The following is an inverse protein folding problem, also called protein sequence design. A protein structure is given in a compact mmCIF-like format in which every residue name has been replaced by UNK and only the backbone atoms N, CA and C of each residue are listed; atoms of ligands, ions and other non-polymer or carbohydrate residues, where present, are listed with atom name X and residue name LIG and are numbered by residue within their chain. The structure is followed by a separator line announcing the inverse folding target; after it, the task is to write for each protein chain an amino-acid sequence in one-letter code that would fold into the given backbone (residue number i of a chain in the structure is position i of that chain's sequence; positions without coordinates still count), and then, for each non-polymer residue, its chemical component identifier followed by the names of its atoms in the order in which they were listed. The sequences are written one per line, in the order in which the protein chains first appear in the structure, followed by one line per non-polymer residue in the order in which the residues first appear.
data_IF_487557752296
#
_entry.id   IF_487557752296
#
_cell.length_a   1.000
_cell.length_b   1.000
_cell.length_c   1.000
_cell.angle_alpha   90.00
_cell.angle_beta   90.00
_cell.angle_gamma   90.00
#
_symmetry.space_group_name_H-M   'P 1'
#
loop_
_entity.id
_entity.type
_entity.pdbx_description
1 polymer ?
#
# COMPACT_ATOMS: atom_id res chain seq x y z
N UNK A 1 -11.49 75.50 11.52
CA UNK A 1 -10.96 74.17 11.32
C UNK A 1 -9.85 74.51 10.42
N UNK A 2 -8.75 74.91 11.70
CA UNK A 2 -7.88 73.78 12.20
C UNK A 2 -7.66 72.91 10.82
N UNK A 3 -5.92 72.59 10.15
CA UNK A 3 -4.90 72.88 11.21
C UNK A 3 -3.61 72.47 10.02
N UNK A 4 -2.67 73.83 10.02
CA UNK A 4 -1.39 73.13 9.91
C UNK A 4 -0.66 72.07 8.61
N UNK A 5 -0.51 72.71 7.52
CA UNK A 5 0.61 71.83 6.58
C UNK A 5 2.06 71.85 7.90
N UNK A 6 2.05 70.48 7.52
CA UNK A 6 3.73 70.55 8.65
C UNK A 6 4.37 69.87 7.04
N UNK A 7 5.68 71.05 7.01
CA UNK A 7 6.74 70.65 6.05
C UNK A 7 7.55 69.31 6.69
N UNK A 8 7.83 68.43 6.78
CA UNK A 8 8.39 67.30 6.48
C UNK A 8 9.77 67.68 5.68
N UNK A 9 11.03 68.09 6.35
CA UNK A 9 12.32 68.44 6.06
C UNK A 9 12.59 67.33 5.73
N UNK A 10 12.90 65.98 4.71
CA UNK A 10 13.79 65.21 4.45
C UNK A 10 14.96 65.84 4.26
N UNK A 11 16.40 65.98 5.21
CA UNK A 11 17.68 65.85 4.92
C UNK A 11 18.20 65.05 4.02
N UNK A 12 18.70 66.14 2.66
CA UNK A 12 19.40 65.69 1.18
C UNK A 12 20.28 65.15 1.96
N UNK A 13 20.99 64.00 1.29
CA UNK A 13 22.05 63.02 1.11
C UNK A 13 23.01 63.60 0.01
N UNK A 14 23.67 64.77 0.24
CA UNK A 14 24.41 65.26 -1.10
C UNK A 14 25.29 64.46 -2.11
N UNK A 15 24.62 63.63 -2.78
CA UNK A 15 25.04 63.03 -4.13
C UNK A 15 25.76 64.21 -4.83
N UNK A 16 27.38 63.41 -4.57
CA UNK A 16 27.89 64.20 -5.61
C UNK A 16 27.46 64.65 -7.48
N UNK A 17 27.32 65.69 -7.94
CA UNK A 17 26.50 65.66 -9.42
C UNK A 17 27.88 64.96 -10.57
N UNK A 18 28.39 64.15 -10.20
CA UNK A 18 29.33 63.32 -11.23
C UNK A 18 28.69 61.96 -11.36
N UNK A 19 28.15 61.59 -11.88
CA UNK A 19 27.51 60.42 -12.44
C UNK A 19 28.91 58.95 -12.99
N UNK A 20 28.84 58.12 -12.90
CA UNK A 20 29.46 57.03 -12.80
C UNK A 20 30.45 57.20 -14.34
N UNK A 21 31.42 57.86 -14.09
CA UNK A 21 32.47 57.90 -15.59
C UNK A 21 32.53 56.52 -16.16
N UNK A 22 32.25 56.20 -18.20
CA UNK A 22 32.76 55.01 -18.35
C UNK A 22 34.14 55.03 -18.26
N UNK A 23 34.58 53.89 -17.47
CA UNK A 23 35.36 52.98 -17.82
C UNK A 23 35.71 52.89 -18.53
N UNK A 24 37.24 53.86 -19.78
CA UNK A 24 37.87 54.03 -20.74
C UNK A 24 38.81 52.34 -20.47
N UNK A 25 38.47 51.45 -21.13
CA UNK A 25 39.05 50.26 -21.02
C UNK A 25 40.66 50.58 -22.13
N UNK A 26 42.05 50.94 -21.22
CA UNK A 26 42.97 50.95 -21.88
C UNK A 26 44.15 52.06 -21.13
N UNK A 27 43.92 53.05 -20.38
CA UNK A 27 44.24 53.70 -19.29
C UNK A 27 45.53 53.19 -18.75
N UNK A 28 46.14 52.59 -18.59
CA UNK A 28 47.25 52.01 -17.85
C UNK A 28 48.22 53.09 -18.30
N UNK A 29 48.61 54.09 -17.38
CA UNK A 29 49.54 55.12 -17.28
C UNK A 29 50.99 54.67 -17.03
N UNK A 30 51.78 54.24 -17.96
CA UNK A 30 53.47 53.47 -17.96
C UNK A 30 54.06 53.82 -16.91
N UNK A 31 53.40 54.44 -16.06
CA UNK A 31 54.21 55.24 -15.03
C UNK A 31 53.64 54.99 -13.50
N UNK A 32 52.89 54.05 -13.56
CA UNK A 32 52.39 53.67 -12.05
C UNK A 32 52.75 52.54 -11.92
N UNK A 33 53.81 51.79 -11.88
CA UNK A 33 54.50 50.75 -11.36
C UNK A 33 56.25 51.32 -11.36
N UNK A 34 56.03 52.23 -11.56
CA UNK A 34 58.16 52.29 -11.25
C UNK A 34 58.79 53.40 -9.65
N UNK A 35 57.10 53.56 -8.81
CA UNK A 35 57.69 53.62 -7.88
C UNK A 35 56.88 52.82 -6.58
N UNK A 36 57.51 52.23 -6.29
CA UNK A 36 57.14 50.49 -5.56
C UNK A 36 57.45 50.24 -4.19
N UNK A 37 58.53 51.38 -3.25
CA UNK A 37 58.91 51.62 -2.29
C UNK A 37 58.34 52.01 -1.27
N UNK A 38 56.26 51.10 -0.94
CA UNK A 38 55.48 51.72 -0.10
C UNK A 38 56.02 50.87 1.14
N UNK A 39 56.22 51.16 2.67
CA UNK A 39 56.52 49.90 3.50
C UNK A 39 54.38 48.97 3.42
N UNK A 40 55.30 48.18 3.88
CA UNK A 40 53.67 47.19 4.18
C UNK A 40 52.67 47.59 5.27
N UNK A 41 51.37 47.95 4.70
CA UNK A 41 50.09 48.50 5.85
C UNK A 41 50.20 47.80 6.76
N UNK A 42 49.87 47.83 8.18
CA UNK A 42 49.53 47.53 9.30
C UNK A 42 48.07 47.63 9.55
N UNK A 43 47.23 47.08 10.42
CA UNK A 43 46.24 47.15 10.32
C UNK A 43 45.31 48.18 11.22
N UNK A 44 46.32 49.34 11.27
CA UNK A 44 45.82 50.39 11.87
C UNK A 44 45.94 51.69 11.05
N UNK A 45 46.13 51.24 9.67
CA UNK A 45 46.18 52.03 8.52
C UNK A 45 44.96 51.61 7.69
N UNK A 46 44.23 50.83 7.84
CA UNK A 46 42.80 50.58 7.62
C UNK A 46 41.72 52.03 7.56
N UNK A 47 41.19 52.59 6.72
CA UNK A 47 40.72 53.59 7.07
C UNK A 47 41.25 54.42 6.25
N UNK A 48 42.46 55.23 7.13
CA UNK A 48 43.04 56.26 6.25
C UNK A 48 43.68 55.72 4.88
N UNK A 49 44.18 54.61 4.84
CA UNK A 49 44.71 54.58 3.57
C UNK A 49 43.77 53.61 2.89
N UNK A 50 43.23 53.90 1.72
CA UNK A 50 42.51 52.94 1.02
C UNK A 50 42.81 52.72 -0.68
N UNK A 51 42.08 51.51 -1.29
CA UNK A 51 42.62 51.49 -2.18
C UNK A 51 41.93 52.52 -3.28
N UNK A 52 42.41 52.49 -4.23
CA UNK A 52 41.90 53.68 -5.32
C UNK A 52 40.49 53.13 -5.79
N UNK A 53 39.70 54.09 -6.07
CA UNK A 53 38.10 54.16 -6.44
C UNK A 53 38.02 52.67 -7.78
N UNK A 54 39.24 53.04 -8.58
CA UNK A 54 39.20 52.64 -9.62
C UNK A 54 39.58 51.06 -9.75
N UNK A 55 40.31 50.68 -9.18
CA UNK A 55 40.79 49.36 -8.58
C UNK A 55 39.21 48.54 -7.71
N UNK A 56 38.85 49.37 -7.00
CA UNK A 56 37.34 48.98 -6.14
C UNK A 56 36.81 48.18 -7.56
N UNK A 57 36.22 49.40 -8.45
CA UNK A 57 34.93 49.27 -9.58
C UNK A 57 35.57 48.18 -10.41
N UNK A 58 36.86 48.01 -10.17
CA UNK A 58 37.03 46.94 -11.35
C UNK A 58 37.36 45.48 -11.00
N UNK A 59 37.27 45.18 -9.22
CA UNK A 59 36.80 44.11 -8.24
C UNK A 59 35.67 43.97 -8.69
N UNK A 60 34.22 44.94 -8.15
CA UNK A 60 32.90 45.47 -8.28
C UNK A 60 32.30 44.43 -9.73
N UNK A 61 32.87 44.92 -10.86
CA UNK A 61 32.39 44.37 -11.85
C UNK A 61 32.70 43.38 -12.10
N UNK A 62 34.05 42.63 -11.74
CA UNK A 62 34.83 41.44 -11.55
C UNK A 62 33.48 40.64 -11.27
N UNK A 63 33.24 40.50 -9.92
CA UNK A 63 32.59 39.66 -9.08
C UNK A 63 31.10 39.95 -9.32
N UNK A 64 30.49 40.87 -10.11
CA UNK A 64 29.14 41.03 -10.52
C UNK A 64 29.03 40.57 -11.97
N UNK A 65 30.25 40.26 -12.62
CA UNK A 65 30.06 39.58 -13.91
C UNK A 65 30.05 37.96 -13.22
N UNK A 66 31.06 37.40 -12.43
CA UNK A 66 31.22 36.30 -12.01
C UNK A 66 29.93 35.62 -11.14
N UNK A 67 29.17 36.63 -10.27
CA UNK A 67 27.93 36.36 -10.15
C UNK A 67 26.32 36.15 -11.04
N UNK A 68 26.73 36.88 -12.29
CA UNK A 68 25.66 36.88 -13.30
C UNK A 68 26.26 35.47 -14.07
N UNK A 69 27.13 34.82 -14.11
CA UNK A 69 27.68 33.91 -15.46
C UNK A 69 27.35 32.81 -14.12
N UNK A 70 27.45 33.08 -12.88
CA UNK A 70 26.79 31.69 -11.99
C UNK A 70 25.44 31.56 -11.75
N UNK A 71 24.70 32.48 -11.75
CA UNK A 71 23.31 32.21 -11.93
C UNK A 71 22.81 32.06 -13.15
N UNK A 72 23.37 32.22 -14.34
CA UNK A 72 23.11 32.07 -15.69
C UNK A 72 23.15 30.35 -15.85
N UNK A 73 24.74 29.89 -15.63
CA UNK A 73 24.57 28.52 -15.28
C UNK A 73 23.56 27.58 -14.79
N UNK A 74 23.31 28.12 -13.10
CA UNK A 74 22.06 27.31 -12.75
C UNK A 74 20.71 27.14 -13.07
N UNK A 75 20.75 28.21 -13.83
CA UNK A 75 19.71 28.72 -14.75
C UNK A 75 19.46 27.25 -16.04
N UNK A 76 20.49 27.49 -16.85
CA UNK A 76 20.85 26.45 -17.77
C UNK A 76 21.02 25.14 -17.21
N UNK A 77 21.34 24.38 -16.10
CA UNK A 77 21.17 23.47 -15.81
C UNK A 77 19.15 23.54 -15.04
N UNK A 78 18.89 23.93 -14.61
CA UNK A 78 17.32 23.73 -13.83
C UNK A 78 16.31 23.67 -15.28
N UNK A 79 17.02 24.60 -16.55
CA UNK A 79 16.45 24.20 -17.53
C UNK A 79 16.42 22.81 -18.23
N UNK A 80 17.36 22.61 -18.61
CA UNK A 80 18.12 20.90 -18.98
C UNK A 80 17.27 19.91 -17.92
N UNK A 81 17.46 20.09 -16.77
CA UNK A 81 16.62 19.12 -15.74
C UNK A 81 15.10 19.03 -16.08
N UNK A 82 14.80 20.25 -15.78
CA UNK A 82 13.02 20.68 -16.01
C UNK A 82 12.34 20.04 -17.42
N UNK A 83 13.45 20.25 -18.40
CA UNK A 83 12.95 19.66 -19.65
C UNK A 83 13.23 17.99 -19.90
N UNK A 84 13.91 17.26 -19.01
CA UNK A 84 14.18 16.17 -18.88
C UNK A 84 13.43 15.54 -17.59
N UNK A 85 12.97 16.11 -16.79
CA UNK A 85 11.91 16.16 -15.85
C UNK A 85 10.53 16.04 -16.75
N UNK A 86 10.11 17.05 -17.37
CA UNK A 86 9.03 17.07 -18.41
C UNK A 86 8.60 15.66 -19.46
N UNK A 87 9.99 15.17 -19.85
CA UNK A 87 10.40 14.27 -20.64
C UNK A 87 9.86 12.70 -20.37
N UNK A 88 10.12 13.07 -18.65
CA UNK A 88 9.61 11.47 -18.16
C UNK A 88 8.51 11.49 -17.33
N UNK A 89 7.16 11.16 -18.23
CA UNK A 89 6.11 10.69 -17.88
C UNK A 89 6.10 9.99 -16.67
N UNK A 90 5.77 10.54 -15.52
CA UNK A 90 5.34 9.44 -14.30
C UNK A 90 3.99 9.27 -14.60
N UNK A 91 3.70 9.54 -15.52
CA UNK A 91 2.81 8.31 -15.81
C UNK A 91 2.93 6.78 -16.52
N UNK A 92 4.34 6.81 -16.18
CA UNK A 92 5.29 5.33 -17.01
C UNK A 92 5.29 4.47 -15.36
N UNK A 93 4.55 5.04 -14.42
CA UNK A 93 4.46 4.11 -13.77
C UNK A 93 3.58 3.22 -14.22
N UNK A 94 4.43 1.90 -14.47
CA UNK A 94 3.04 1.01 -15.33
C UNK A 94 1.69 0.94 -14.24
N UNK A 95 0.65 1.36 -14.94
CA UNK A 95 -0.82 1.28 -14.22
C UNK A 95 -1.06 -0.42 -14.31
N UNK A 96 -0.08 -1.38 -14.59
CA UNK A 96 -0.39 -2.79 -14.69
C UNK A 96 -0.60 -3.24 -12.79
N UNK A 97 -0.58 -2.65 -12.21
CA UNK A 97 -0.76 -2.80 -10.61
C UNK A 97 -1.96 -2.99 -10.36
N UNK A 98 -3.28 -2.26 -10.72
CA UNK A 98 -4.51 -1.74 -10.17
C UNK A 98 -5.13 -3.55 -11.51
N UNK A 99 -4.76 -4.18 -12.35
CA UNK A 99 -5.89 -5.12 -12.76
C UNK A 99 -6.23 -6.41 -12.82
N UNK A 100 -5.30 -7.02 -11.45
CA UNK A 100 -5.36 -8.58 -11.35
C UNK A 100 -6.12 -8.89 -9.98
N UNK A 101 -6.71 -8.03 -9.21
CA UNK A 101 -7.27 -8.82 -7.98
C UNK A 101 -8.50 -8.60 -8.44
N UNK A 102 -9.31 -7.95 -9.25
CA UNK A 102 -10.91 -8.24 -9.45
C UNK A 102 -10.98 -9.59 -9.68
N UNK A 103 -10.30 -10.28 -10.97
CA UNK A 103 -10.59 -11.09 -11.26
C UNK A 103 -10.26 -12.71 -10.02
N UNK A 104 -9.54 -12.54 -9.35
CA UNK A 104 -8.91 -13.20 -8.48
C UNK A 104 -10.12 -13.06 -7.17
N UNK A 105 -10.56 -12.34 -6.91
CA UNK A 105 -11.49 -11.72 -5.69
C UNK A 105 -12.90 -12.29 -6.38
N UNK A 106 -13.34 -12.49 -8.01
CA UNK A 106 -14.54 -12.66 -8.23
C UNK A 106 -14.51 -14.31 -8.42
N UNK A 107 -13.36 -15.14 -8.61
CA UNK A 107 -13.08 -16.68 -8.84
C UNK A 107 -13.18 -17.29 -7.33
N UNK A 108 -12.61 -16.60 -6.34
CA UNK A 108 -12.73 -16.70 -4.51
C UNK A 108 -13.86 -16.87 -4.09
N UNK A 109 -14.84 -15.58 -4.59
CA UNK A 109 -16.10 -15.62 -4.09
C UNK A 109 -17.27 -16.73 -4.76
N UNK A 110 -16.93 -16.88 -6.12
CA UNK A 110 -17.69 -17.52 -6.63
C UNK A 110 -17.04 -19.36 -6.36
N UNK A 111 -16.55 -19.40 -5.69
CA UNK A 111 -15.96 -20.59 -5.00
C UNK A 111 -16.36 -20.91 -3.86
N UNK A 112 -16.22 -19.99 -3.31
CA UNK A 112 -17.04 -19.81 -2.17
C UNK A 112 -18.81 -20.32 -2.05
N UNK A 113 -19.33 -19.36 -2.89
CA UNK A 113 -20.81 -19.24 -3.07
C UNK A 113 -21.36 -21.56 -3.11
N UNK A 114 -20.22 -21.79 -4.27
CA UNK A 114 -20.04 -23.21 -4.76
C UNK A 114 -20.14 -24.20 -3.51
N UNK A 115 -18.99 -24.15 -2.78
CA UNK A 115 -18.53 -24.80 -1.59
C UNK A 115 -19.65 -24.57 -0.45
N UNK A 116 -20.26 -22.81 -0.49
CA UNK A 116 -21.82 -23.55 0.55
C UNK A 116 -22.91 -24.33 0.02
N UNK A 117 -22.87 -23.53 -1.06
CA UNK A 117 -23.79 -24.87 -1.68
C UNK A 117 -23.80 -26.38 -1.86
N UNK A 118 -22.97 -26.34 -2.00
CA UNK A 118 -22.45 -27.88 -2.07
C UNK A 118 -22.42 -28.43 -0.48
N UNK A 119 -21.91 -27.56 0.58
CA UNK A 119 -22.38 -28.30 2.39
C UNK A 119 -23.81 -28.04 2.26
N UNK A 120 -24.53 -27.38 1.93
CA UNK A 120 -26.21 -27.16 2.16
C UNK A 120 -26.44 -28.81 1.62
N UNK A 121 -26.19 -29.13 0.33
CA UNK A 121 -26.51 -30.32 -0.43
C UNK A 121 -26.00 -31.25 0.38
N UNK A 122 -25.22 -31.80 1.09
CA UNK A 122 -24.67 -32.61 1.97
C UNK A 122 -25.10 -32.41 3.23
N UNK A 123 -25.52 -31.68 3.59
CA UNK A 123 -26.17 -31.76 5.41
C UNK A 123 -27.47 -31.83 5.07
N UNK A 124 -27.98 -31.42 3.79
CA UNK A 124 -29.79 -31.72 3.82
C UNK A 124 -29.47 -33.71 3.50
N UNK A 125 -28.78 -34.01 2.65
CA UNK A 125 -28.54 -35.55 2.00
C UNK A 125 -27.93 -36.32 3.77
N UNK A 126 -27.37 -35.90 4.73
CA UNK A 126 -26.77 -36.45 5.84
C UNK A 126 -27.95 -36.50 7.10
N UNK A 127 -28.47 -35.68 7.27
CA UNK A 127 -30.22 -35.11 7.63
C UNK A 127 -30.93 -36.96 7.28
N UNK A 128 -31.16 -36.55 6.31
CA UNK A 128 -32.17 -37.78 5.45
C UNK A 128 -31.63 -38.81 5.85
N UNK A 129 -30.13 -39.18 5.51
CA UNK A 129 -29.72 -40.17 5.96
C UNK A 129 -29.96 -40.82 7.70
N UNK A 130 -29.55 -39.50 8.37
CA UNK A 130 -29.80 -39.82 9.83
C UNK A 130 -31.29 -40.36 10.05
N UNK A 131 -32.11 -39.85 9.76
CA UNK A 131 -33.86 -40.01 9.66
C UNK A 131 -33.70 -41.79 8.71
N UNK A 132 -33.36 -41.88 8.59
CA UNK A 132 -33.42 -44.00 7.90
C UNK A 132 -32.64 -44.09 8.76
N UNK A 133 -31.34 -44.15 9.39
CA UNK A 133 -30.76 -44.91 10.65
C UNK A 133 -31.44 -45.16 12.30
N UNK A 134 -32.52 -44.04 12.34
CA UNK A 134 -33.36 -44.08 13.78
C UNK A 134 -34.87 -44.95 13.09
N UNK A 135 -34.87 -45.22 11.93
CA UNK A 135 -35.79 -45.70 11.46
C UNK A 135 -35.56 -47.23 11.55
N UNK A 136 -34.40 -47.58 11.06
CA UNK A 136 -33.40 -48.72 11.00
C UNK A 136 -33.32 -49.74 12.15
N UNK A 137 -33.15 -48.65 12.95
CA UNK A 137 -33.11 -48.99 14.83
C UNK A 137 -34.48 -49.59 15.14
N UNK A 138 -35.87 -48.83 14.76
CA UNK A 138 -37.00 -49.62 14.81
C UNK A 138 -37.48 -50.29 14.85
N UNK A 139 -36.92 -50.27 13.35
CA UNK A 139 -36.95 -51.99 12.19
C UNK A 139 -36.48 -53.09 13.01
N UNK A 140 -35.41 -52.91 13.32
CA UNK A 140 -34.50 -54.02 13.96
C UNK A 140 -35.30 -54.80 15.86
N UNK A 141 -35.27 -53.67 16.30
CA UNK A 141 -36.34 -54.04 18.10
C UNK A 141 -37.87 -54.63 17.57
N UNK A 142 -38.46 -54.13 16.40
CA UNK A 142 -39.80 -54.81 16.10
C UNK A 142 -39.67 -55.75 15.70
N UNK A 143 -38.56 -56.43 15.01
CA UNK A 143 -38.37 -57.49 14.45
C UNK A 143 -38.08 -58.67 15.75
N UNK A 144 -36.77 -58.00 16.58
CA UNK A 144 -36.64 -59.19 18.08
C UNK A 144 -37.81 -59.47 18.48
N UNK A 145 -38.82 -58.34 18.68
CA UNK A 145 -39.98 -58.72 19.57
C UNK A 145 -40.91 -59.32 19.15
N UNK A 146 -41.41 -59.34 17.95
CA UNK A 146 -42.08 -60.33 17.18
C UNK A 146 -42.02 -61.66 17.09
N UNK A 147 -40.39 -61.79 17.13
CA UNK A 147 -39.62 -63.44 17.01
C UNK A 147 -39.87 -64.06 18.34
N UNK A 148 -39.60 -62.79 19.56
CA UNK A 148 -40.05 -63.53 21.18
C UNK A 148 -41.59 -64.00 20.81
N UNK A 149 -42.32 -63.38 20.76
CA UNK A 149 -43.68 -62.79 20.79
C UNK A 149 -44.50 -64.23 19.88
N UNK A 150 -43.68 -64.51 18.95
CA UNK A 150 -44.08 -65.85 18.15
C UNK A 150 -43.91 -67.15 18.78
N UNK A 151 -42.12 -66.91 19.34
CA UNK A 151 -42.04 -68.09 19.77
C UNK A 151 -42.63 -68.50 21.31
N UNK A 152 -43.07 -67.29 22.05
CA UNK A 152 -44.31 -67.34 23.32
C UNK A 152 -45.41 -68.74 23.56
N UNK A 153 -46.03 -68.20 21.61
CA UNK A 153 -47.24 -68.87 21.71
C UNK A 153 -47.17 -70.35 21.15
N UNK A 154 -45.73 -71.03 21.05
CA UNK A 154 -45.60 -72.20 20.69
C UNK A 154 -45.82 -73.26 21.90
N UNK A 155 -46.03 -72.65 23.52
CA UNK A 155 -46.68 -72.83 24.52
C UNK A 155 -48.31 -72.87 25.20
N UNK A 156 -48.54 -71.81 23.93
CA UNK A 156 -50.22 -71.09 24.50
C UNK A 156 -50.88 -71.46 23.36
N UNK A 157 -50.53 -71.94 22.16
CA UNK A 157 -51.44 -72.32 20.95
C UNK A 157 -51.39 -73.54 20.26
N UNK A 158 -52.28 -73.90 19.40
CA UNK A 158 -52.42 -75.10 19.04
C UNK A 158 -51.59 -75.09 17.87
N UNK A 159 -51.48 -74.46 17.56
CA UNK A 159 -50.55 -73.88 16.13
C UNK A 159 -49.64 -72.68 16.36
N UNK A 160 -48.40 -72.59 16.09
CA UNK A 160 -46.99 -71.82 15.77
C UNK A 160 -46.63 -71.76 14.47
N UNK A 161 -46.21 -70.68 13.83
CA UNK A 161 -45.34 -70.43 12.68
C UNK A 161 -44.21 -70.20 12.90
N UNK A 162 -43.37 -71.38 12.60
CA UNK A 162 -41.59 -70.98 13.14
C UNK A 162 -41.10 -69.83 11.69
N UNK A 163 -40.84 -69.37 12.78
CA UNK A 163 -40.26 -67.70 12.17
C UNK A 163 -38.34 -67.67 12.87
N UNK A 164 -37.87 -67.61 11.46
CA UNK A 164 -36.23 -67.49 11.75
C UNK A 164 -35.88 -65.91 11.45
N UNK A 165 -35.24 -65.55 12.42
CA UNK A 165 -34.42 -63.70 11.91
C UNK A 165 -33.40 -64.41 11.61
N UNK A 166 -32.88 -64.24 10.61
CA UNK A 166 -31.67 -63.97 9.94
C UNK A 166 -31.18 -62.53 10.86
N UNK A 167 -30.37 -63.00 11.65
CA UNK A 167 -29.78 -61.95 12.52
C UNK A 167 -28.21 -61.20 11.84
N UNK A 168 -27.64 -62.18 11.26
CA UNK A 168 -26.30 -61.66 10.37
C UNK A 168 -27.06 -60.83 9.66
N UNK A 169 -27.59 -60.97 8.64
CA UNK A 169 -27.86 -59.78 7.71
C UNK A 169 -28.16 -58.49 8.45
N UNK A 170 -28.56 -58.46 9.83
CA UNK A 170 -29.29 -57.08 10.19
C UNK A 170 -27.71 -56.45 10.64
N UNK A 171 -27.52 -57.42 11.25
CA UNK A 171 -25.99 -57.20 11.86
C UNK A 171 -24.63 -56.18 10.52
N UNK A 172 -24.88 -57.40 9.91
CA UNK A 172 -23.96 -56.80 8.64
C UNK A 172 -24.46 -55.26 8.25
N UNK A 173 -25.54 -55.02 8.33
CA UNK A 173 -26.64 -53.76 7.33
C UNK A 173 -25.92 -52.75 8.26
N UNK A 174 -26.30 -52.62 9.67
CA UNK A 174 -25.59 -52.23 10.77
C UNK A 174 -24.60 -51.26 10.81
N UNK A 175 -23.40 -52.52 10.69
CA UNK A 175 -22.01 -52.16 11.07
C UNK A 175 -21.52 -51.77 9.26
N UNK A 176 -21.98 -51.92 8.02
CA UNK A 176 -21.65 -51.36 6.95
C UNK A 176 -22.50 -49.87 7.09
N UNK A 177 -23.60 -49.91 7.29
CA UNK A 177 -23.74 -48.34 7.73
C UNK A 177 -22.98 -47.49 8.51
N UNK A 178 -23.22 -48.15 9.99
CA UNK A 178 -21.73 -47.36 11.17
C UNK A 178 -20.37 -47.26 10.59
N UNK A 179 -19.65 -47.91 9.67
CA UNK A 179 -18.73 -47.78 8.90
C UNK A 179 -18.72 -46.53 8.25
N UNK A 180 -19.59 -46.43 6.91
CA UNK A 180 -19.49 -45.41 6.04
C UNK A 180 -19.88 -44.29 6.85
N UNK A 181 -21.01 -44.27 7.74
CA UNK A 181 -21.05 -42.75 8.45
C UNK A 181 -20.11 -42.46 9.03
N UNK A 182 -19.54 -42.99 9.55
CA UNK A 182 -18.08 -42.50 10.48
C UNK A 182 -16.89 -41.86 9.16
N UNK A 183 -16.70 -42.91 7.87
CA UNK A 183 -15.77 -42.30 7.22
C UNK A 183 -16.41 -41.03 6.69
N UNK A 184 -17.58 -40.67 6.45
CA UNK A 184 -18.38 -39.61 5.89
C UNK A 184 -18.09 -38.38 6.74
N UNK A 185 -18.20 -38.40 8.32
CA UNK A 185 -17.89 -37.59 9.22
C UNK A 185 -16.71 -36.96 9.21
N UNK A 186 -15.38 -37.76 9.10
CA UNK A 186 -14.26 -37.59 9.39
C UNK A 186 -13.86 -36.28 8.18
N UNK A 187 -14.52 -36.74 7.31
CA UNK A 187 -14.12 -35.89 5.30
C UNK A 187 -14.55 -34.64 5.61
N UNK A 188 -15.94 -34.41 6.25
CA UNK A 188 -16.76 -33.20 6.28
C UNK A 188 -16.30 -31.88 6.94
N UNK A 189 -15.36 -32.76 8.45
CA UNK A 189 -14.86 -32.11 9.68
C UNK A 189 -13.69 -31.08 9.24
N UNK A 190 -12.64 -31.68 7.80
CA UNK A 190 -11.75 -30.98 7.44
C UNK A 190 -11.93 -29.75 6.65
N UNK A 191 -13.66 -29.49 6.09
CA UNK A 191 -14.22 -28.38 5.43
C UNK A 191 -14.62 -27.15 6.23
N UNK A 192 -14.02 -27.24 7.31
CA UNK A 192 -13.59 -25.47 7.58
C UNK A 192 -12.82 -24.51 6.74
N UNK A 193 -13.62 -23.73 6.08
CA UNK A 193 -12.55 -23.22 5.28
C UNK A 193 -12.28 -21.99 6.32
N UNK A 194 -11.06 -21.58 6.28
CA UNK A 194 -10.39 -20.57 7.25
C UNK A 194 -11.20 -19.15 6.29
N UNK A 195 -11.55 -18.89 6.91
CA UNK A 195 -12.31 -16.90 6.80
C UNK A 195 -10.81 -15.98 6.21
N UNK A 196 -10.61 -15.90 4.81
CA UNK A 196 -9.59 -14.81 4.90
C UNK A 196 -10.32 -13.69 5.55
N UNK A 197 -9.30 -13.29 6.65
CA UNK A 197 -9.67 -11.51 7.26
C UNK A 197 -8.81 -10.92 5.85
N UNK A 198 -10.48 -9.68 5.35
CA UNK A 198 -9.93 -8.86 4.72
C UNK A 198 -8.43 -7.99 5.01
N UNK A 199 -7.37 -8.36 4.31
CA UNK A 199 -6.75 -7.03 4.70
C UNK A 199 -7.03 -6.05 3.72
N UNK A 200 -7.26 -4.96 4.14
CA UNK A 200 -7.57 -3.60 2.93
C UNK A 200 -6.26 -3.65 2.68
N UNK A 201 -5.87 -3.74 1.38
CA UNK A 201 -5.05 -3.20 0.25
C UNK A 201 -5.19 -1.57 0.13
N UNK A 202 -4.02 -1.03 0.63
CA UNK A 202 -3.82 0.61 0.61
C UNK A 202 -3.58 0.65 -1.20
#
# INVERSE_FOLDING_TARGET
LFSFVVLCFCVQAQIDPRGARPVEHGTRADKCATQREWPFCTSDEWGPKCPSGCRIQGLMDKYDHGVLKGIEKIRKLLDQNSNKHRSLPTSNVPFFLSGSSNNYQNLAQSLRQKITDMKIKIDRQMRILGSHQSVNALLCLLQVDIDIKLRSCKGSCSKYSEHQVDQEIQILRLVVFSGICALLFKQISVLSTPYILKTSSL
#
